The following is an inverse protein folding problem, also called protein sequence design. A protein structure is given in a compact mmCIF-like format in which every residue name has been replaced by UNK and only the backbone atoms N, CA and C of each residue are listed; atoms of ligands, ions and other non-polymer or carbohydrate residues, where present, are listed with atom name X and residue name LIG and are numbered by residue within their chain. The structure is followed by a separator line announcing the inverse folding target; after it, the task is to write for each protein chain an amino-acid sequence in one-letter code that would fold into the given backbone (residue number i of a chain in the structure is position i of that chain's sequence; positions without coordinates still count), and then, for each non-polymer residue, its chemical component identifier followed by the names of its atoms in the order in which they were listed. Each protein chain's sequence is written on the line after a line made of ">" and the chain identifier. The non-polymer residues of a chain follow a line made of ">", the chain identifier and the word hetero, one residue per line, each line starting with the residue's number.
data_IF_052941705698
#
_entry.id   IF_052941705698
#
_cell.length_a   1.000
_cell.length_b   1.000
_cell.length_c   1.000
_cell.angle_alpha   90.00
_cell.angle_beta   90.00
_cell.angle_gamma   90.00
#
_symmetry.space_group_name_H-M   'P 1'
#
loop_
_entity.id
_entity.type
_entity.pdbx_description
1 polymer ?
#
# COMPACT_ATOMS: atom_id res chain seq x y z
N UNK A 1 -2.57 11.20 3.85
CA UNK A 1 -3.10 10.98 4.38
C UNK A 1 -3.62 10.08 2.78
N UNK A 2 -4.41 8.62 2.61
CA UNK A 2 -4.42 8.52 0.57
C UNK A 2 -5.95 9.04 0.19
N UNK A 3 -6.19 9.66 -0.55
CA UNK A 3 -7.07 9.85 -1.16
C UNK A 3 -8.50 8.73 -1.36
N UNK A 4 -9.48 8.43 -1.19
CA UNK A 4 -10.44 8.11 -1.11
C UNK A 4 -10.18 6.81 -2.69
N UNK A 5 -10.05 7.62 -3.73
CA UNK A 5 -9.35 6.83 -5.18
C UNK A 5 -8.76 6.08 -5.25
N UNK A 6 -7.23 6.30 -4.11
CA UNK A 6 -6.76 5.38 -3.65
C UNK A 6 -6.72 3.92 -3.06
N UNK A 7 -7.48 3.14 -4.50
CA UNK A 7 -7.79 1.62 -3.90
C UNK A 7 -6.75 1.12 -3.02
N UNK A 8 -7.46 -0.43 -2.44
CA UNK A 8 -6.21 -1.35 -1.81
C UNK A 8 -5.13 -2.53 -2.14
N UNK A 9 -4.25 -2.01 -1.85
CA UNK A 9 -3.05 -2.97 -1.98
C UNK A 9 -3.23 -4.16 -1.43
N UNK A 10 -3.19 -5.44 -1.49
CA UNK A 10 -3.34 -6.68 -0.53
C UNK A 10 -2.02 -7.76 -1.14
N UNK A 11 -1.41 -8.04 -0.01
CA UNK A 11 -0.45 -9.00 0.08
C UNK A 11 -0.91 -10.49 0.43
N UNK A 12 -1.65 -11.56 -0.28
CA UNK A 12 -1.85 -12.70 0.50
C UNK A 12 -0.68 -13.96 1.00
N UNK A 13 -0.10 -13.91 1.73
CA UNK A 13 1.06 -14.65 2.16
C UNK A 13 0.37 -16.12 2.41
N UNK A 14 -0.36 -17.04 1.69
CA UNK A 14 -1.33 -18.22 2.11
C UNK A 14 0.38 -19.62 1.70
N UNK A 15 0.08 -20.47 2.33
CA UNK A 15 0.92 -21.29 2.06
C UNK A 15 1.81 -22.07 3.02
N UNK A 16 2.61 -23.64 2.47
CA UNK A 16 2.85 -24.26 3.52
C UNK A 16 4.40 -24.48 4.09
N UNK A 17 5.84 -23.51 3.28
CA UNK A 17 6.46 -23.89 3.13
C UNK A 17 7.36 -22.30 3.29
N UNK A 18 7.93 -22.27 4.00
CA UNK A 18 8.62 -21.06 4.47
C UNK A 18 10.04 -20.85 3.11
N UNK A 19 10.72 -21.21 2.65
CA UNK A 19 11.76 -21.40 1.69
C UNK A 19 11.19 -20.97 0.44
N UNK A 20 10.06 -21.29 -0.07
CA UNK A 20 9.35 -20.55 -1.23
C UNK A 20 8.71 -19.45 -1.21
N UNK A 21 7.94 -19.56 0.07
CA UNK A 21 7.39 -17.62 0.10
C UNK A 21 8.87 -17.15 0.47
N UNK A 22 9.84 -16.95 1.24
CA UNK A 22 10.78 -16.16 1.03
C UNK A 22 11.33 -15.96 -0.44
N UNK A 23 11.33 -17.04 -1.22
CA UNK A 23 12.01 -16.43 -2.53
C UNK A 23 11.17 -16.09 -3.26
N UNK A 24 9.59 -16.31 -3.03
CA UNK A 24 8.66 -15.27 -4.04
C UNK A 24 8.71 -13.61 -3.43
N UNK A 25 8.91 -13.64 -1.96
CA UNK A 25 9.28 -12.19 -1.45
C UNK A 25 10.39 -11.92 -2.07
N UNK A 26 11.33 -12.51 -2.10
CA UNK A 26 12.79 -11.51 -2.41
C UNK A 26 12.30 -11.09 -4.24
N UNK A 27 11.80 -12.09 -4.72
CA UNK A 27 11.37 -11.70 -6.33
C UNK A 27 10.74 -10.75 -6.70
N UNK A 28 9.35 -10.79 -5.70
CA UNK A 28 8.44 -9.43 -5.75
C UNK A 28 9.55 -8.08 -5.40
N UNK A 29 10.03 -8.48 -4.16
CA UNK A 29 11.26 -7.34 -3.68
C UNK A 29 11.39 -6.94 -4.89
N UNK A 30 12.68 -7.31 -5.55
CA UNK A 30 14.06 -7.08 -6.22
C UNK A 30 13.28 -6.82 -7.57
N UNK A 31 12.00 -7.04 -8.17
CA UNK A 31 11.28 -6.25 -9.21
C UNK A 31 10.71 -4.97 -8.82
N UNK A 32 10.25 -4.96 -7.15
CA UNK A 32 9.70 -3.67 -6.80
C UNK A 32 11.01 -2.61 -6.06
N UNK A 33 12.05 -3.26 -6.20
CA UNK A 33 12.90 -2.48 -5.36
C UNK A 33 13.63 -1.06 -5.76
N UNK A 34 13.33 -1.31 -7.09
CA UNK A 34 13.21 0.37 -7.44
C UNK A 34 13.12 1.72 -6.67
N UNK A 35 12.16 1.39 -5.88
CA UNK A 35 11.81 2.02 -4.83
C UNK A 35 12.51 2.30 -3.69
N UNK A 36 13.52 1.70 -3.38
CA UNK A 36 14.30 2.12 -2.14
C UNK A 36 13.65 2.04 -0.90
N UNK A 37 12.58 1.22 -1.07
CA UNK A 37 11.34 1.53 0.53
C UNK A 37 11.44 0.02 0.85
N UNK A 38 11.04 -0.39 2.02
CA UNK A 38 10.51 -1.68 2.24
C UNK A 38 9.32 -2.51 1.77
N UNK A 39 9.41 -3.97 1.59
CA UNK A 39 8.16 -4.46 1.21
C UNK A 39 6.75 -4.17 1.85
N UNK A 40 7.21 -3.68 2.97
CA UNK A 40 5.95 -3.53 3.88
C UNK A 40 5.35 -1.35 3.28
N UNK A 41 5.90 -1.12 2.86
CA UNK A 41 5.32 0.72 2.51
C UNK A 41 4.45 -0.07 0.81
N UNK A 42 4.78 -1.24 0.64
CA UNK A 42 4.09 -1.35 -0.56
C UNK A 42 2.82 -2.13 -1.08
N UNK A 43 2.15 -2.56 0.70
CA UNK A 43 0.77 -3.10 0.39
C UNK A 43 0.27 -2.46 1.75
N UNK A 44 -0.79 -2.14 1.94
CA UNK A 44 -1.87 -1.72 2.65
C UNK A 44 -2.62 -3.00 3.43
N UNK A 45 -2.57 -4.15 3.19
CA UNK A 45 -3.55 -4.94 3.72
C UNK A 45 -2.54 -6.05 3.49
N UNK A 46 -2.20 -6.81 4.21
CA UNK A 46 -1.82 -8.17 4.53
C UNK A 46 -2.34 -9.12 5.22
N UNK A 47 -3.10 -10.29 4.39
CA UNK A 47 -3.02 -11.63 4.80
C UNK A 47 -2.68 -12.64 4.96
N UNK A 48 -2.30 -13.13 6.29
CA UNK A 48 -1.67 -14.08 5.91
C UNK A 48 -2.18 -15.62 6.73
N UNK A 49 -1.62 -16.87 6.40
CA UNK A 49 -1.91 -18.09 7.15
C UNK A 49 -0.11 -19.07 7.25
N UNK A 50 -0.42 -20.09 8.29
CA UNK A 50 0.50 -20.54 8.42
C UNK A 50 2.17 -20.41 8.74
N UNK A 51 2.92 -20.55 7.66
CA UNK A 51 4.32 -20.15 7.97
C UNK A 51 4.19 -18.52 7.34
N UNK A 52 2.95 -17.82 6.39
CA UNK A 52 2.93 -16.42 5.97
C UNK A 52 2.74 -15.81 7.16
N UNK A 53 2.48 -16.16 8.23
CA UNK A 53 2.12 -15.21 9.25
C UNK A 53 3.34 -14.98 10.05
N UNK A 54 4.69 -15.73 10.16
CA UNK A 54 5.48 -15.49 10.13
C UNK A 54 6.19 -14.03 9.69
N UNK A 55 6.10 -14.17 8.46
CA UNK A 55 6.83 -13.14 7.18
C UNK A 55 6.07 -11.65 7.27
N UNK A 56 4.78 -12.20 7.93
CA UNK A 56 3.36 -10.98 7.96
C UNK A 56 4.30 -10.00 9.32
N UNK A 57 4.24 -10.82 10.64
CA UNK A 57 4.90 -10.61 11.82
C UNK A 57 6.03 -9.35 11.87
N UNK A 58 7.48 -10.44 11.15
CA UNK A 58 8.63 -10.22 10.80
C UNK A 58 8.68 -8.49 10.12
N UNK A 59 8.04 -8.62 8.68
CA UNK A 59 8.30 -7.74 7.95
C UNK A 59 7.74 -6.38 8.13
N UNK A 60 6.18 -6.48 8.67
CA UNK A 60 5.18 -5.64 8.57
C UNK A 60 4.45 -5.10 10.03
N UNK A 61 5.14 -5.97 10.80
CA UNK A 61 5.33 -5.30 12.52
C UNK A 61 6.81 -4.89 12.83
N UNK A 62 7.45 -5.77 12.89
CA UNK A 62 8.77 -5.66 13.51
C UNK A 62 9.85 -4.73 12.21
N UNK A 63 9.17 -4.40 11.26
CA UNK A 63 9.91 -4.26 9.99
C UNK A 63 11.32 -4.63 9.96
N UNK A 64 11.32 -6.00 9.92
CA UNK A 64 12.48 -6.62 9.49
C UNK A 64 12.54 -6.78 8.54
N UNK A 65 14.43 -7.40 7.50
CA UNK A 65 14.10 -7.08 6.21
C UNK A 65 14.47 -8.59 5.56
N UNK A 66 14.01 -8.34 4.39
CA UNK A 66 14.24 -10.19 4.09
C UNK A 66 15.34 -11.01 4.43
N UNK A 67 16.93 -10.30 4.56
CA UNK A 67 17.79 -11.11 4.95
C UNK A 67 17.78 -11.41 6.31
N UNK A 68 17.34 -10.87 7.14
CA UNK A 68 17.07 -11.38 8.75
C UNK A 68 16.33 -12.46 8.82
N UNK A 69 14.56 -12.04 8.06
CA UNK A 69 14.04 -13.23 7.73
C UNK A 69 14.67 -14.38 7.47
N UNK A 70 15.77 -14.20 6.07
CA UNK A 70 16.33 -15.69 5.85
C UNK A 70 17.16 -16.32 7.24
N UNK A 71 17.60 -15.28 7.62
CA UNK A 71 18.43 -15.95 8.98
C UNK A 71 17.62 -16.56 9.97
N UNK A 72 16.41 -16.36 10.20
CA UNK A 72 15.36 -17.07 11.08
C UNK A 72 14.86 -18.48 10.30
N UNK A 73 14.71 -18.19 9.35
CA UNK A 73 14.15 -19.58 8.29
C UNK A 73 14.94 -21.01 9.06
N UNK A 74 15.64 -20.95 9.69
CA UNK A 74 16.31 -22.43 10.07
C UNK A 74 16.01 -22.89 11.07
N UNK A 75 15.15 -21.32 11.91
CA UNK A 75 15.29 -21.97 13.31
C UNK A 75 13.53 -21.55 13.29
N UNK A 76 12.62 -21.86 12.17
CA UNK A 76 11.66 -21.73 12.49
C UNK A 76 11.35 -23.29 12.74
N UNK A 77 10.24 -23.42 13.90
CA UNK A 77 10.01 -24.53 13.83
C UNK A 77 8.22 -24.38 13.37
N UNK A 78 7.85 -25.77 12.70
CA UNK A 78 6.57 -25.70 11.97
C UNK A 78 5.45 -25.32 13.46
N UNK A 79 4.80 -23.86 13.05
CA UNK A 79 3.98 -23.56 14.39
C UNK A 79 2.74 -25.04 14.50
N UNK A 80 3.09 -25.45 16.00
CA UNK A 80 2.11 -26.34 16.10
C UNK A 80 0.73 -25.67 16.72
N UNK A 81 0.07 -26.48 16.42
CA UNK A 81 -1.83 -26.45 15.97
C UNK A 81 -1.68 -25.61 18.12
N UNK A 82 -1.34 -25.73 19.07
CA UNK A 82 -1.54 -25.68 20.53
C UNK A 82 -0.78 -24.80 20.49
N UNK A 83 0.00 -23.80 20.04
CA UNK A 83 0.93 -22.37 20.21
C UNK A 83 0.23 -21.21 20.34
N UNK A 84 -0.79 -20.99 20.06
CA UNK A 84 -1.79 -19.85 19.39
C UNK A 84 -3.10 -20.67 20.98
N UNK A 85 -2.65 -20.17 22.05
CA UNK A 85 -3.18 -20.35 23.69
C UNK A 85 -3.59 -18.79 23.51
N UNK A 86 -5.17 -18.24 24.29
CA UNK A 86 -5.33 -17.39 24.76
C UNK A 86 -5.86 -15.97 24.25
N UNK A 87 -6.70 -15.33 24.41
CA UNK A 87 -7.09 -14.17 23.86
C UNK A 87 -5.91 -13.46 24.13
N UNK A 88 -4.99 -12.93 24.95
CA UNK A 88 -4.06 -12.39 25.57
C UNK A 88 -2.94 -12.97 24.40
N UNK A 89 -2.74 -13.95 23.39
CA UNK A 89 -1.80 -15.00 23.02
C UNK A 89 -0.94 -14.26 22.61
N UNK A 90 0.43 -15.10 22.78
CA UNK A 90 1.48 -14.65 21.85
C UNK A 90 1.52 -16.10 20.65
N UNK A 91 1.70 -15.54 19.61
CA UNK A 91 2.16 -16.41 18.55
C UNK A 91 3.88 -16.49 18.58
N UNK A 92 4.58 -18.35 18.82
CA UNK A 92 5.85 -18.70 18.69
C UNK A 92 6.10 -19.57 17.72
N UNK A 93 7.68 -19.34 16.89
CA UNK A 93 7.64 -20.01 16.05
C UNK A 93 9.00 -20.61 16.20
N UNK A 94 9.25 -20.19 17.72
CA UNK A 94 10.62 -21.48 18.26
C UNK A 94 11.20 -20.08 19.38
N UNK A 95 12.32 -21.12 20.18
CA UNK A 95 12.66 -20.29 21.16
C UNK A 95 13.05 -18.63 21.06
N UNK A 96 13.49 -18.07 20.20
CA UNK A 96 13.74 -16.94 19.90
C UNK A 96 12.49 -16.23 18.70
N UNK A 97 11.54 -16.49 18.71
CA UNK A 97 10.50 -16.17 17.18
C UNK A 97 9.14 -16.22 18.38
N UNK A 98 9.08 -14.82 19.08
CA UNK A 98 8.08 -15.15 20.25
C UNK A 98 7.51 -13.45 19.66
N UNK A 99 6.20 -13.36 19.44
CA UNK A 99 5.08 -12.37 19.29
C UNK A 99 3.96 -12.12 20.31
N UNK A 100 3.79 -11.03 20.67
CA UNK A 100 2.55 -10.80 21.71
C UNK A 100 1.20 -10.41 20.81
N UNK A 101 -0.01 -10.75 20.88
CA UNK A 101 -0.63 -10.43 19.96
C UNK A 101 -1.39 -8.89 20.63
N UNK A 102 -1.10 -8.62 21.35
CA UNK A 102 -1.55 -7.17 22.13
C UNK A 102 -0.90 -6.39 21.04
N UNK A 103 1.09 -6.50 21.41
CA UNK A 103 1.40 -5.41 20.31
C UNK A 103 0.61 -4.87 18.83
N UNK A 104 0.71 -6.60 17.91
CA UNK A 104 -0.28 -6.54 16.77
C UNK A 104 -1.43 -5.21 16.92
N UNK A 105 -2.31 -5.17 17.61
CA UNK A 105 -3.29 -3.92 17.78
C UNK A 105 -2.59 -2.66 18.07
N UNK A 106 -1.84 -2.37 18.55
CA UNK A 106 -0.90 -1.07 19.15
C UNK A 106 -0.52 -0.64 17.91
N UNK A 107 -0.27 -0.92 16.18
CA UNK A 107 0.64 -0.39 15.73
C UNK A 107 -0.28 0.09 14.36
N UNK A 108 0.18 1.28 14.11
CA UNK A 108 -0.15 2.48 13.16
C UNK A 108 0.19 1.68 11.52
N UNK A 109 0.61 0.56 11.70
CA UNK A 109 1.31 -0.34 9.99
C UNK A 109 -0.01 -0.56 9.11
N UNK A 110 0.38 -1.25 8.47
CA UNK A 110 -0.32 -2.13 6.82
C UNK A 110 -1.74 -2.90 7.78
N UNK A 111 -2.82 -3.18 7.51
CA UNK A 111 -3.91 -3.55 7.86
C UNK A 111 -3.37 -5.33 8.08
N UNK A 112 -3.17 -5.75 9.23
CA UNK A 112 -2.31 -7.25 9.10
C UNK A 112 -3.68 -8.38 9.51
N UNK A 113 -3.99 -9.47 8.58
CA UNK A 113 -5.30 -10.00 9.28
C UNK A 113 -4.63 -11.27 9.18
N UNK A 114 -4.37 -12.36 10.14
CA UNK A 114 -4.19 -12.97 10.39
C UNK A 114 -5.12 -13.91 10.66
N UNK A 115 -5.08 -14.93 9.77
CA UNK A 115 -6.10 -16.54 9.51
C UNK A 115 -5.53 -17.48 10.41
N UNK A 116 -6.10 -18.16 11.69
CA UNK A 116 -5.54 -19.31 12.37
C UNK A 116 -6.67 -20.11 12.09
N UNK A 117 -6.64 -21.53 12.56
CA UNK A 117 -7.67 -22.38 12.10
C UNK A 117 -8.52 -22.67 13.53
N UNK A 118 -8.61 -21.67 14.01
CA UNK A 118 -9.70 -21.18 15.16
C UNK A 118 -10.09 -19.94 15.70
N UNK A 119 -9.36 -18.95 15.13
CA UNK A 119 -9.54 -18.00 15.45
C UNK A 119 -9.30 -16.84 13.73
N UNK A 120 -9.33 -15.54 13.45
CA UNK A 120 -9.44 -14.53 12.69
C UNK A 120 -8.63 -13.18 13.59
N UNK A 121 -7.22 -12.85 13.35
CA UNK A 121 -6.81 -11.89 13.87
C UNK A 121 -6.23 -10.77 13.43
N UNK A 122 -6.80 -9.42 13.63
CA UNK A 122 -6.91 -8.33 13.03
C UNK A 122 -5.98 -7.21 13.82
N UNK A 123 -5.43 -6.29 13.07
CA UNK A 123 -4.78 -4.71 14.12
C UNK A 123 -5.93 -3.98 13.67
N UNK A 124 -6.40 -3.99 12.10
CA UNK A 124 -7.73 -3.01 12.04
C UNK A 124 -8.89 -3.45 12.76
N UNK A 125 -9.02 -2.36 13.79
CA UNK A 125 -10.60 -2.64 14.16
C UNK A 125 -11.76 -2.88 13.02
N UNK A 126 -12.18 -4.04 13.64
CA UNK A 126 -13.98 -4.12 13.20
C UNK A 126 -14.75 -4.37 14.50
N UNK A 127 -14.75 -3.09 14.39
CA UNK A 127 -16.30 -3.67 15.84
C UNK A 127 -17.48 -4.31 15.42
N UNK A 128 -16.30 -5.63 15.62
CA UNK A 128 -18.08 -7.01 16.17
C UNK A 128 -17.22 -8.00 16.30
N UNK A 129 -17.06 -8.55 17.39
CA UNK A 129 -16.42 -9.96 18.38
C UNK A 129 -17.37 -10.59 17.64
N UNK A 130 -18.23 -11.00 16.67
CA UNK A 130 -18.76 -11.62 16.04
C UNK A 130 -18.74 -12.09 14.27
N UNK A 131 -17.75 -12.59 14.08
CA UNK A 131 -18.18 -13.38 12.94
C UNK A 131 -16.75 -14.52 12.53
N UNK A 132 -16.43 -15.68 12.42
CA UNK A 132 -15.58 -16.85 11.81
C UNK A 132 -15.50 -16.23 10.39
N UNK A 133 -15.15 -15.33 10.19
CA UNK A 133 -15.41 -14.78 8.37
C UNK A 133 -13.89 -15.45 7.96
N UNK A 134 -13.99 -16.82 7.23
CA UNK A 134 -12.98 -17.47 6.40
C UNK A 134 -11.95 -16.37 5.87
N UNK A 135 -10.90 -16.77 5.88
CA UNK A 135 -9.40 -15.49 5.04
C UNK A 135 -10.32 -16.02 3.50
N UNK A 136 -10.91 -16.60 2.55
CA UNK A 136 -11.50 -16.82 1.78
C UNK A 136 -12.31 -15.12 1.58
N UNK A 137 -13.40 -15.21 2.60
CA UNK A 137 -14.54 -14.12 2.96
C UNK A 137 -13.68 -12.75 3.10
N UNK A 138 -12.65 -12.53 3.80
CA UNK A 138 -12.04 -11.51 3.62
C UNK A 138 -11.17 -10.92 2.36
N UNK A 139 -11.03 -12.43 1.75
CA UNK A 139 -10.10 -11.94 0.74
C UNK A 139 -10.86 -11.26 -0.21
N UNK A 140 -12.26 -12.04 -0.27
CA UNK A 140 -13.64 -11.91 -1.63
C UNK A 140 -14.03 -9.97 -0.60
N UNK A 141 -14.12 -9.87 0.64
CA UNK A 141 -13.91 -8.66 0.80
C UNK A 141 -12.91 -7.56 0.60
N UNK A 142 -11.56 -7.83 0.44
CA UNK A 142 -10.75 -6.85 0.28
C UNK A 142 -10.28 -6.38 -1.09
N UNK A 143 -10.80 -8.14 -2.03
CA UNK A 143 -10.99 -8.02 -3.59
C UNK A 143 -11.89 -7.66 -4.31
N UNK A 144 -12.81 -6.81 -3.43
CA UNK A 144 -13.99 -5.68 -4.08
C UNK A 144 -13.38 -4.85 -4.31
N UNK A 145 -12.55 -4.55 -3.01
CA UNK A 145 -11.87 -2.97 -2.62
C UNK A 145 -10.31 -2.56 -3.34
N UNK A 146 -9.97 -3.71 -3.74
CA UNK A 146 -8.64 -3.52 -4.06
C UNK A 146 -7.86 -3.89 -5.61
N UNK A 147 -7.19 -2.36 -5.49
CA UNK A 147 -6.28 -2.38 -7.02
C UNK A 147 -5.37 -3.52 -7.73
N UNK A 148 -4.72 -3.80 -6.22
CA UNK A 148 -3.60 -4.67 -6.43
C UNK A 148 -3.87 -5.97 -5.50
N UNK A 149 -4.01 -7.37 -5.84
CA UNK A 149 -4.10 -8.29 -5.23
C UNK A 149 -2.79 -9.50 -5.66
N UNK A 150 -1.94 -9.30 -4.55
CA UNK A 150 -0.93 -10.47 -5.02
C UNK A 150 -1.25 -11.66 -3.61
N UNK A 151 -1.57 -12.65 -4.70
CA UNK A 151 -1.35 -13.77 -3.91
C UNK A 151 -0.57 -14.66 -3.91
N UNK A 152 0.15 -15.11 -3.07
CA UNK A 152 0.66 -16.78 -3.30
C UNK A 152 0.20 -17.56 -2.18
N UNK A 153 0.07 -18.51 -3.10
CA UNK A 153 -0.24 -20.09 -2.50
C UNK A 153 0.22 -21.26 -2.62
N UNK A 154 1.91 -20.92 -2.36
CA UNK A 154 2.53 -21.78 -2.43
C UNK A 154 3.27 -22.48 -3.64
N UNK A 155 2.59 -22.28 -4.93
CA UNK A 155 2.67 -22.74 -6.21
C UNK A 155 4.37 -22.37 -7.00
N UNK A 156 4.97 -23.03 -7.59
CA UNK A 156 5.90 -22.26 -8.44
C UNK A 156 6.01 -21.33 -8.88
N UNK A 157 7.64 -20.27 -8.58
CA UNK A 157 7.34 -18.89 -8.51
C UNK A 157 7.88 -18.67 -10.08
N UNK A 158 6.94 -18.29 -11.11
CA UNK A 158 6.82 -17.84 -12.40
C UNK A 158 7.49 -16.89 -12.44
N UNK A 159 8.61 -16.31 -13.15
CA UNK A 159 8.99 -15.23 -13.53
C UNK A 159 7.79 -14.09 -14.70
N UNK A 160 7.11 -14.76 -14.98
CA UNK A 160 5.99 -13.91 -15.92
C UNK A 160 5.07 -13.56 -14.61
N UNK A 161 4.09 -14.20 -14.08
CA UNK A 161 3.63 -14.13 -12.76
C UNK A 161 4.20 -13.08 -12.04
N UNK A 162 5.17 -13.32 -11.31
CA UNK A 162 5.81 -11.62 -10.58
C UNK A 162 6.03 -10.79 -11.35
N UNK A 163 6.07 -10.72 -12.96
CA UNK A 163 6.21 -9.71 -13.55
C UNK A 163 4.51 -8.72 -13.35
N UNK A 164 3.61 -9.52 -13.87
CA UNK A 164 2.03 -9.20 -13.98
C UNK A 164 1.61 -8.75 -12.41
N UNK A 165 2.19 -8.83 -11.44
CA UNK A 165 1.86 -8.73 -9.65
C UNK A 165 2.77 -7.62 -10.00
N UNK A 166 3.84 -7.06 -10.52
CA UNK A 166 4.45 -5.78 -10.12
C UNK A 166 3.93 -4.87 -11.43
N UNK A 167 3.47 -5.08 -12.33
CA UNK A 167 3.10 -4.27 -12.78
C UNK A 167 2.07 -3.65 -12.52
N UNK A 168 1.31 -4.55 -12.11
CA UNK A 168 -0.14 -4.33 -11.25
C UNK A 168 -0.21 -3.41 -10.13
N UNK A 169 1.36 -4.07 -9.40
CA UNK A 169 1.45 -3.35 -8.03
C UNK A 169 1.62 -1.62 -8.42
N UNK A 170 2.55 -1.52 -9.85
CA UNK A 170 3.22 -0.11 -10.26
C UNK A 170 2.09 1.15 -10.87
N UNK A 171 1.19 0.26 -11.45
CA UNK A 171 -0.15 1.15 -11.55
C UNK A 171 -0.69 1.34 -10.55
N UNK A 172 -1.57 0.15 -9.81
CA UNK A 172 -1.74 0.92 -7.96
C UNK A 172 -1.16 2.04 -7.50
N UNK A 173 0.45 2.05 -7.70
CA UNK A 173 0.52 3.72 -7.21
C UNK A 173 0.27 4.93 -7.55
N UNK A 174 -0.77 4.63 -9.25
CA UNK A 174 -1.27 5.92 -9.35
C UNK A 174 -2.53 5.92 -9.39
N UNK A 175 -2.96 7.37 -9.43
CA UNK A 175 -4.52 7.93 -9.58
C UNK A 175 -4.92 8.72 -9.65
N UNK A 176 -5.74 9.30 -10.01
CA UNK A 176 -6.32 10.80 -10.39
C UNK A 176 -7.32 11.17 -9.26
N UNK A 177 -7.21 12.90 -9.19
CA UNK A 177 -7.71 13.99 -8.76
C UNK A 177 -8.88 15.21 -9.51
N UNK A 178 -9.54 15.75 -9.24
CA UNK A 178 -9.97 16.60 -10.06
C UNK A 178 -9.54 17.70 -9.51
N UNK A 179 -8.54 18.65 -10.70
CA UNK A 179 -8.30 19.96 -10.73
C UNK A 179 -9.38 20.75 -10.24
N UNK A 180 -10.26 20.81 -10.32
CA UNK A 180 -11.60 21.65 -10.52
C UNK A 180 -12.73 20.35 -10.28
N UNK A 181 -13.62 21.68 -9.26
CA UNK A 181 -15.35 20.76 -9.43
C UNK A 181 -15.94 20.65 -11.44
N UNK A 182 -16.38 20.08 -11.93
CA UNK A 182 -16.02 20.37 -13.62
C UNK A 182 -17.99 20.64 -13.05
N UNK A 183 -18.04 21.92 -14.24
CA UNK A 183 -19.83 22.13 -14.17
C UNK A 183 -20.34 21.79 -15.89
N UNK A 184 -21.47 21.23 -15.57
CA UNK A 184 -21.76 20.23 -17.07
C UNK A 184 -22.79 21.65 -17.56
N UNK A 185 -22.40 22.54 -17.67
CA UNK A 185 -23.29 24.38 -18.58
C UNK A 185 -23.58 23.67 -20.08
N UNK A 186 -22.72 22.94 -20.58
CA UNK A 186 -22.53 22.57 -22.03
C UNK A 186 -21.86 21.20 -22.23
N UNK A 187 -22.43 20.81 -23.15
CA UNK A 187 -21.65 19.23 -23.36
C UNK A 187 -21.39 19.39 -24.68
N UNK A 188 -20.08 18.41 -25.25
CA UNK A 188 -18.62 17.57 -24.25
C UNK A 188 -18.48 18.99 -23.41
N UNK A 189 -18.09 18.66 -22.07
CA UNK A 189 -17.64 19.53 -20.94
C UNK A 189 -15.81 19.08 -21.38
N UNK A 190 -15.01 20.44 -21.14
CA UNK A 190 -13.34 19.38 -20.72
C UNK A 190 -13.29 19.44 -19.43
N UNK A 191 -13.05 18.49 -18.67
CA UNK A 191 -12.63 18.50 -17.53
C UNK A 191 -11.25 18.48 -17.06
N UNK A 192 -10.83 18.89 -15.88
CA UNK A 192 -9.40 18.74 -15.72
C UNK A 192 -8.99 17.90 -14.17
N UNK A 193 -8.50 17.14 -14.32
CA UNK A 193 -7.81 15.49 -13.66
C UNK A 193 -5.98 16.20 -13.86
N UNK A 194 -5.99 15.91 -12.30
CA UNK A 194 -4.47 15.36 -11.72
C UNK A 194 -4.04 14.10 -11.80
N UNK A 195 -3.34 13.60 -12.23
CA UNK A 195 -2.66 12.20 -12.16
C UNK A 195 -1.84 12.63 -10.98
N UNK A 196 -1.49 11.69 -10.05
CA UNK A 196 -0.57 11.51 -8.90
C UNK A 196 -0.15 10.64 -8.62
N UNK A 197 0.94 10.09 -7.82
CA UNK A 197 1.36 9.12 -7.36
C UNK A 197 1.28 8.96 -5.45
N UNK A 198 1.15 7.55 -5.39
CA UNK A 198 1.21 7.48 -3.74
C UNK A 198 2.58 7.42 -3.21
N UNK A 199 3.66 7.18 -3.63
CA UNK A 199 4.89 7.32 -3.14
C UNK A 199 5.01 8.68 -2.99
N UNK A 200 5.65 9.20 -1.35
CA UNK A 200 5.95 9.93 -1.18
C UNK A 200 7.40 10.89 -1.85
N UNK A 201 7.29 12.39 -1.86
CA UNK A 201 8.77 12.73 -2.27
C UNK A 201 9.98 12.39 -1.74
N UNK A 202 11.02 12.10 -2.37
CA UNK A 202 11.17 10.87 -2.17
C UNK A 202 12.77 9.79 -3.09
N UNK A 203 13.89 9.49 -2.58
CA UNK A 203 14.49 8.24 -3.55
C UNK A 203 13.53 7.73 -4.19
N UNK A 204 12.50 7.00 -3.53
CA UNK A 204 11.12 6.26 -4.04
C UNK A 204 11.17 6.16 -5.66
N UNK A 205 9.87 7.69 -5.08
CA UNK A 205 9.59 8.28 -6.19
C UNK A 205 10.48 8.69 -7.29
N UNK A 206 11.54 9.21 -7.16
CA UNK A 206 12.70 9.78 -7.84
C UNK A 206 12.77 8.39 -8.85
N UNK A 207 13.61 6.72 -8.18
CA UNK A 207 14.05 6.08 -8.94
C UNK A 207 12.69 5.02 -9.68
N UNK A 208 11.29 4.83 -9.21
CA UNK A 208 9.76 4.90 -9.75
C UNK A 208 10.41 5.64 -11.21
N UNK A 209 10.40 6.90 -11.19
CA UNK A 209 10.36 7.94 -11.99
C UNK A 209 11.30 8.04 -13.39
N UNK A 210 12.31 7.95 -12.55
CA UNK A 210 13.58 7.76 -13.58
C UNK A 210 13.57 6.36 -14.56
N UNK A 211 12.64 5.57 -14.03
CA UNK A 211 12.32 4.08 -15.07
C UNK A 211 11.52 4.51 -15.46
N UNK A 212 10.58 4.82 -15.42
CA UNK A 212 9.39 5.24 -16.43
C UNK A 212 9.83 5.88 -17.68
N UNK A 213 10.53 7.25 -17.34
CA UNK A 213 11.05 7.82 -18.02
C UNK A 213 12.19 7.33 -19.23
N UNK A 214 13.01 6.28 -18.57
CA UNK A 214 13.77 5.76 -19.79
C UNK A 214 13.49 4.82 -20.62
N UNK A 215 12.45 4.09 -19.62
CA UNK A 215 11.56 2.62 -20.72
C UNK A 215 10.87 3.83 -21.56
N UNK A 216 10.87 4.94 -21.48
CA UNK A 216 9.69 5.86 -22.24
C UNK A 216 8.09 4.97 -22.04
N UNK A 217 7.42 5.33 -20.71
CA UNK A 217 6.51 4.86 -20.28
C UNK A 217 5.25 5.68 -20.65
N UNK A 218 3.99 5.57 -21.09
CA UNK A 218 2.76 6.38 -21.48
C UNK A 218 2.02 6.02 -20.73
N UNK A 219 1.41 6.89 -19.87
CA UNK A 219 -0.29 6.64 -19.89
C UNK A 219 -1.27 6.92 -20.90
N UNK A 220 -2.55 5.90 -21.19
CA UNK A 220 -3.31 6.08 -22.35
C UNK A 220 -4.50 6.01 -21.05
N UNK A 221 -5.27 7.29 -21.60
CA UNK A 221 -6.20 8.16 -20.88
C UNK A 221 -7.48 8.16 -22.17
N UNK A 222 -8.78 8.23 -21.60
CA UNK A 222 -10.08 8.90 -22.23
C UNK A 222 -11.33 8.52 -20.76
N UNK A 223 -12.10 9.97 -21.29
CA UNK A 223 -13.39 10.35 -20.98
C UNK A 223 -14.64 9.49 -22.11
N UNK A 224 -15.13 10.20 -22.35
CA UNK A 224 -16.35 9.72 -23.59
C UNK A 224 -15.54 10.05 -25.00
N UNK A 225 -14.29 10.45 -25.41
CA UNK A 225 -13.72 10.12 -26.44
C UNK A 225 -13.88 8.90 -26.22
N UNK A 226 -14.00 8.87 -27.99
CA UNK A 226 -13.66 7.76 -28.75
C UNK A 226 -12.36 6.93 -28.67
N UNK A 227 -11.16 7.84 -28.65
CA UNK A 227 -9.67 7.12 -28.92
C UNK A 227 -9.01 7.61 -27.56
N UNK A 228 -7.99 7.11 -27.52
CA UNK A 228 -7.18 7.13 -26.14
C UNK A 228 -6.22 8.40 -26.19
N UNK A 229 -6.07 9.11 -25.86
CA UNK A 229 -5.10 10.00 -26.10
C UNK A 229 -3.58 9.39 -24.95
N UNK A 230 -2.76 10.10 -25.40
CA UNK A 230 -1.97 9.07 -24.79
C UNK A 230 -0.64 10.32 -24.31
N UNK A 231 0.30 10.35 -22.92
CA UNK A 231 0.66 11.01 -22.41
C UNK A 231 1.83 10.65 -22.26
N UNK A 232 3.06 11.19 -21.72
CA UNK A 232 4.20 10.38 -21.36
C UNK A 232 4.23 10.30 -19.49
N UNK A 233 4.71 9.15 -19.22
CA UNK A 233 4.52 8.91 -17.55
C UNK A 233 5.29 9.72 -16.91
N UNK A 234 6.34 9.92 -17.54
CA UNK A 234 7.74 11.07 -16.84
C UNK A 234 8.25 12.02 -17.80
N UNK A 235 8.52 12.80 -18.10
CA UNK A 235 9.82 13.73 -18.67
C UNK A 235 10.85 14.61 -17.82
N UNK A 236 11.70 14.95 -18.25
CA UNK A 236 12.83 15.29 -17.93
C UNK A 236 12.91 15.80 -16.79
N UNK A 237 11.80 17.90 -17.03
CA UNK A 237 11.39 18.13 -16.29
C UNK A 237 10.71 17.98 -14.87
N UNK A 238 9.92 16.74 -15.02
CA UNK A 238 9.54 16.14 -13.83
C UNK A 238 10.56 15.75 -12.94
N UNK A 239 11.75 15.11 -13.78
CA UNK A 239 12.52 14.86 -12.72
C UNK A 239 13.23 15.39 -11.76
N UNK A 240 13.35 16.45 -12.77
CA UNK A 240 14.44 17.97 -12.58
C UNK A 240 13.44 18.20 -11.41
N UNK A 241 11.77 18.01 -10.93
CA UNK A 241 11.14 18.53 -9.97
C UNK A 241 11.18 17.91 -8.66
N UNK A 242 11.16 16.40 -8.75
CA UNK A 242 11.48 15.55 -8.29
C UNK A 242 12.73 15.23 -7.18
N UNK A 243 13.76 16.12 -7.73
CA UNK A 243 14.95 16.18 -7.19
C UNK A 243 14.95 16.84 -6.36
N UNK A 244 13.92 18.32 -6.43
CA UNK A 244 13.67 19.31 -5.06
C UNK A 244 12.45 18.81 -4.51
N UNK A 245 12.09 17.15 -4.49
CA UNK A 245 11.85 16.31 -3.06
C UNK A 245 10.00 16.78 -3.39
N UNK A 246 9.86 17.83 -5.18
CA UNK A 246 8.43 18.24 -5.28
C UNK A 246 7.37 16.21 -5.02
N UNK A 247 6.31 16.64 -4.99
CA UNK A 247 5.06 15.32 -5.34
C UNK A 247 5.09 15.00 -6.76
N UNK A 248 4.75 14.09 -7.04
CA UNK A 248 4.35 13.52 -9.00
C UNK A 248 3.00 13.90 -9.20
N UNK A 249 2.48 14.98 -9.92
CA UNK A 249 1.40 15.68 -10.72
C UNK A 249 1.41 15.90 -12.03
N UNK A 250 0.28 14.99 -12.90
CA UNK A 250 0.39 15.48 -14.18
C UNK A 250 -1.20 16.01 -14.51
N UNK A 251 -1.04 17.33 -15.21
CA UNK A 251 -2.50 17.61 -15.74
C UNK A 251 -2.87 16.49 -16.89
N UNK A 252 -4.01 16.09 -16.84
CA UNK A 252 -4.75 15.80 -17.58
C UNK A 252 -6.02 16.36 -18.06
N UNK A 253 -6.58 16.35 -19.08
CA UNK A 253 -7.95 17.30 -20.08
C UNK A 253 -8.82 15.97 -20.56
N UNK A 254 -9.76 15.52 -20.06
CA UNK A 254 -10.53 14.67 -20.55
C UNK A 254 -12.01 15.35 -20.95
N UNK A 255 -12.86 14.51 -22.06
CA UNK A 255 -14.24 14.73 -22.67
C UNK A 255 -15.26 14.33 -21.36
N UNK A 256 -16.10 15.08 -21.16
CA UNK A 256 -16.79 14.11 -20.44
C UNK A 256 -18.45 14.70 -20.86
N UNK A 257 -19.54 14.16 -21.04
CA UNK A 257 -20.76 14.16 -21.56
C UNK A 257 -21.91 14.63 -20.63
N UNK A 258 -21.77 14.37 -19.32
CA UNK A 258 -21.96 14.25 -17.89
C UNK A 258 -21.40 13.53 -17.36
N UNK A 259 -21.85 14.06 -15.80
CA UNK A 259 -21.22 13.47 -14.53
C UNK A 259 -21.19 12.04 -14.75
N UNK A 260 -21.64 11.11 -15.12
CA UNK A 260 -21.52 9.33 -15.15
C UNK A 260 -20.70 9.58 -15.76
N UNK A 261 -19.88 10.30 -16.79
CA UNK A 261 -18.66 9.64 -17.45
C UNK A 261 -17.72 8.78 -16.68
N UNK A 262 -17.08 7.60 -17.46
CA UNK A 262 -16.35 7.05 -17.11
C UNK A 262 -14.87 7.39 -17.76
N UNK A 263 -13.99 7.48 -16.70
CA UNK A 263 -12.74 8.11 -16.93
C UNK A 263 -11.87 6.77 -17.25
N UNK A 264 -11.27 6.30 -18.17
CA UNK A 264 -10.46 5.33 -18.31
C UNK A 264 -9.02 5.76 -18.24
N UNK A 265 -8.00 5.22 -17.44
CA UNK A 265 -6.47 5.10 -17.57
C UNK A 265 -5.88 4.06 -17.34
N UNK A 266 -4.62 3.89 -18.16
CA UNK A 266 -3.86 2.64 -18.25
C UNK A 266 -2.57 3.55 -18.27
N UNK A 267 -1.45 2.19 -17.83
CA UNK A 267 -0.05 2.37 -17.93
C UNK A 267 0.24 1.59 -19.25
N UNK A 268 0.65 2.00 -20.36
CA UNK A 268 1.17 1.19 -21.52
C UNK A 268 1.81 0.47 -21.06
N UNK A 269 1.47 -1.17 -21.46
CA UNK A 269 2.34 -2.21 -21.57
C UNK A 269 3.84 -2.32 -21.91
N UNK A 270 3.53 -1.84 -23.03
CA UNK A 270 5.19 -1.67 -23.88
C UNK A 270 6.05 -0.53 -23.37
N UNK A 271 5.79 0.16 -22.21
CA UNK A 271 6.80 1.38 -20.93
C UNK A 271 6.97 0.23 -19.84
N UNK A 272 6.17 -0.92 -19.32
CA UNK A 272 6.64 -2.04 -18.24
C UNK A 272 7.54 -2.84 -18.84
N UNK A 273 6.80 -3.45 -19.96
CA UNK A 273 6.75 -4.41 -20.55
C UNK A 273 6.85 -4.46 -22.33
N UNK A 274 8.19 -4.50 -23.10
CA UNK A 274 8.16 -4.33 -24.23
C UNK A 274 8.16 -5.74 -24.56
N UNK A 275 7.59 -7.24 -24.15
CA UNK A 275 7.53 -8.01 -24.49
C UNK A 275 5.74 -8.62 -24.89
N UNK A 276 5.17 -7.82 -24.52
CA UNK A 276 3.42 -7.86 -24.83
C UNK A 276 2.95 -6.83 -25.38
N UNK A 277 2.97 -7.01 -26.63
CA UNK A 277 1.82 -5.89 -27.31
C UNK A 277 0.56 -6.05 -26.86
N UNK A 278 0.11 -5.11 -26.24
CA UNK A 278 -1.20 -4.79 -25.87
C UNK A 278 -2.02 -5.05 -24.52
N UNK A 279 -1.00 -4.81 -23.43
CA UNK A 279 -1.15 -4.93 -22.08
C UNK A 279 -1.43 -4.01 -21.28
N UNK A 280 -2.33 -2.88 -21.35
CA UNK A 280 -2.38 -2.06 -20.93
C UNK A 280 -2.66 -2.56 -19.36
N UNK A 281 -2.08 -1.72 -18.23
CA UNK A 281 -2.46 -1.94 -16.82
C UNK A 281 -3.23 -0.86 -16.25
N UNK A 282 -4.24 -1.11 -15.94
CA UNK A 282 -5.91 0.11 -14.96
C UNK A 282 -4.65 0.55 -14.14
N UNK A 283 -4.65 1.72 -14.04
CA UNK A 283 -4.60 2.49 -12.61
C UNK A 283 -5.46 2.57 -11.42
N UNK A 284 -5.23 2.28 -10.05
CA UNK A 284 -5.56 2.09 -9.36
C UNK A 284 -7.48 1.10 -9.67
N UNK A 285 -8.64 1.92 -9.18
CA UNK A 285 -9.62 1.64 -9.69
C UNK A 285 -10.17 1.92 -10.94
N UNK A 286 -9.58 2.26 -11.88
CA UNK A 286 -9.95 2.36 -12.98
C UNK A 286 -10.78 1.56 -13.75
N UNK A 287 -11.98 1.99 -14.46
CA UNK A 287 -12.65 3.25 -14.71
C UNK A 287 -13.06 3.70 -13.93
N UNK A 288 -13.00 5.37 -13.50
CA UNK A 288 -13.85 6.28 -12.26
C UNK A 288 -14.57 6.82 -13.06
N UNK A 289 -16.24 7.10 -12.49
CA UNK A 289 -17.31 7.46 -12.86
C UNK A 289 -16.99 8.81 -11.91
N UNK A 290 -16.99 10.20 -13.37
CA UNK A 290 -16.38 11.44 -12.82
C UNK A 290 -17.24 11.65 -11.37
N UNK A 291 -18.63 11.39 -10.98
CA UNK A 291 -19.66 11.86 -9.86
C UNK A 291 -18.87 11.61 -8.99
N UNK A 292 -18.22 10.51 -8.93
CA UNK A 292 -17.37 9.68 -7.33
C UNK A 292 -16.17 10.70 -7.30
N UNK A 293 -15.29 11.45 -8.43
CA UNK A 293 -14.58 12.08 -8.38
C UNK A 293 -14.61 13.25 -7.50
N UNK A 294 -16.14 13.91 -7.58
CA UNK A 294 -16.76 15.22 -7.06
C UNK A 294 -17.16 15.20 -5.84
N UNK A 295 -17.85 13.76 -5.28
CA UNK A 295 -18.69 13.62 -3.86
C UNK A 295 -17.09 13.83 -2.82
N UNK A 296 -15.70 13.52 -3.25
CA UNK A 296 -14.39 13.68 -2.96
C UNK A 296 -14.56 14.27 -1.80
N UNK A 297 -14.39 15.58 -2.64
CA UNK A 297 -14.12 16.85 -2.33
C UNK A 297 -14.66 17.60 -0.96
N UNK A 298 -15.78 17.36 -0.97
CA UNK A 298 -16.64 17.60 -0.10
C UNK A 298 -17.31 17.15 1.02
N UNK A 299 -16.66 16.25 1.16
CA UNK A 299 -16.76 14.59 2.22
C UNK A 299 -16.33 13.92 3.17
N UNK A 300 -15.25 14.81 3.59
CA UNK A 300 -14.32 13.80 4.06
C UNK A 300 -14.38 13.89 6.36
N UNK A 301 -14.90 13.46 6.65
CA UNK A 301 -15.13 13.78 7.95
C UNK A 301 -14.01 13.22 8.90
N UNK A 302 -13.62 14.27 9.62
CA UNK A 302 -12.53 14.24 10.31
C UNK A 302 -12.33 13.61 10.84
N UNK A 303 -11.55 12.68 10.53
CA UNK A 303 -10.84 11.71 11.69
C UNK A 303 -9.36 11.98 12.02
N UNK A 304 -9.36 11.85 14.02
CA UNK A 304 -8.81 12.83 14.35
C UNK A 304 -7.18 12.83 14.34
N UNK A 305 -7.11 14.77 14.39
CA UNK A 305 -5.49 14.77 13.63
C UNK A 305 -4.66 14.96 14.79
N UNK A 306 -3.84 14.35 14.93
CA UNK A 306 -2.86 14.27 15.93
C UNK A 306 -1.78 15.65 15.96
N UNK A 307 -2.45 16.30 17.04
CA UNK A 307 -1.83 17.19 17.68
C UNK A 307 -0.31 16.98 17.53
N UNK A 308 0.79 17.62 16.86
CA UNK A 308 1.72 17.61 17.00
C UNK A 308 2.17 17.67 18.62
N UNK A 309 2.82 17.34 19.57
CA UNK A 309 3.33 17.56 20.64
C UNK A 309 4.76 18.06 20.48
N UNK A 310 4.83 19.17 20.10
CA UNK A 310 5.83 20.10 20.38
C UNK A 310 6.11 20.80 21.97
N UNK A 311 6.69 20.16 22.27
CA UNK A 311 7.49 20.88 23.40
C UNK A 311 8.50 20.42 23.99
N UNK A 312 9.50 21.43 23.60
CA UNK A 312 11.15 21.38 24.11
C UNK A 312 10.61 22.15 25.45
N UNK A 313 10.85 21.26 26.85
CA UNK A 313 11.01 22.05 28.45
C UNK A 313 12.89 21.72 28.52
N UNK A 314 13.08 23.54 28.28
CA UNK A 314 14.15 23.68 29.25
C UNK A 314 14.10 23.68 30.37
N UNK A 315 14.72 22.58 31.62
CA UNK A 315 14.99 22.86 32.82
C UNK A 315 15.55 23.84 33.12
N UNK A 316 14.84 24.94 33.62
CA UNK A 316 15.84 25.68 34.44
C UNK A 316 15.38 25.39 35.82
N UNK A 317 16.62 24.49 36.47
CA UNK A 317 16.93 24.68 38.00
C UNK A 317 16.85 26.17 38.22
N UNK A 318 15.58 26.50 39.46
CA UNK A 318 15.55 27.35 40.51
C UNK A 318 14.97 26.90 41.73
N UNK A 319 15.87 26.42 42.69
CA UNK A 319 15.74 25.51 44.30
C UNK A 319 16.43 26.81 44.98
N UNK A 320 15.61 27.56 45.32
CA UNK A 320 15.92 28.57 46.83
C UNK A 320 15.00 28.48 47.85
N UNK A 321 16.08 27.42 48.67
CA UNK A 321 15.41 28.20 50.45
C UNK A 321 13.96 27.50 50.92
N UNK A 322 14.14 26.73 52.30
CA UNK A 322 13.39 26.71 53.06
C UNK A 322 14.75 26.05 54.37
N UNK A 323 15.13 27.47 55.04
CA UNK A 323 16.13 27.25 56.43
C UNK A 323 15.11 26.25 57.45
N UNK A 324 15.01 25.66 58.60
CA UNK A 324 14.80 25.37 60.03
C UNK A 324 16.20 24.66 60.33
N UNK A 325 17.03 25.38 60.95
CA UNK A 325 17.16 25.50 62.69
C UNK A 325 16.00 24.52 63.25
N UNK A 326 17.01 23.76 64.17
CA UNK A 326 17.94 24.40 65.42
C UNK A 326 18.17 23.40 66.26
N UNK A 327 19.64 23.44 67.13
CA UNK A 327 19.49 22.73 68.15
C UNK A 327 20.11 21.15 68.44
N UNK A 328 20.81 20.17 69.03
CA UNK A 328 22.37 20.41 69.65
C UNK A 328 23.01 19.68 69.37
#
# INVERSE_FOLDING_TARGET
>A
MRPPTAGIRVLDLGGVEAAKTMEFLRSIHRSISLTGNSLSDNFDVVLASNVGIFFALALFLEKWTLEDCKHHLRRLVRPKQSWIRSWSGTINFGKALKWELRDVRSVNQPALVIHTKRKLLSNVMAQSEADSTSLVELQRQYARRCDCLVQYNGGPISRVLVKQMTNQLISSLFYIELAATPTFYRSPHACELVLRCRLTPGAALFGLLLRLCRDQAYFLYRGDELEYKRIRVCEENDLKACQNWAAFERPLQVRAVSPSCEIDIQIDGDGIDKIQRNTGHNISNCPYRLEHLTSEVDTAPAWPTLRRVTGYGEEQHTATAQRASMHF
#
